data_IF_380103930933
#
_entry.id   IF_380103930933
#
_cell.length_a   1.000
_cell.length_b   1.000
_cell.length_c   1.000
_cell.angle_alpha   90.00
_cell.angle_beta   90.00
_cell.angle_gamma   90.00
#
_symmetry.space_group_name_H-M   'P 1'
#
loop_
_entity.id
_entity.type
_entity.pdbx_description
1 polymer ?
#
# COMPACT_ATOMS: atom_id res chain seq x y z
N UNK A 1 -12.23 18.05 8.22
CA UNK A 1 -12.90 17.00 8.20
C UNK A 1 -12.93 16.16 7.29
N UNK A 2 -11.62 14.94 7.46
CA UNK A 2 -11.36 13.87 6.82
C UNK A 2 -12.75 12.98 6.88
N UNK A 3 -13.34 12.82 5.72
CA UNK A 3 -14.34 12.04 5.22
C UNK A 3 -13.89 10.88 4.86
N UNK A 4 -13.10 9.80 4.78
CA UNK A 4 -12.03 9.01 4.83
C UNK A 4 -13.40 7.80 4.21
N UNK A 5 -14.40 7.43 3.43
CA UNK A 5 -15.13 6.71 3.84
C UNK A 5 -14.67 5.82 4.29
N UNK A 6 -15.28 4.50 4.92
CA UNK A 6 -14.70 3.59 5.60
C UNK A 6 -14.28 2.25 4.38
N UNK A 7 -15.07 2.09 3.74
CA UNK A 7 -14.82 1.75 2.30
C UNK A 7 -13.33 1.82 1.94
N UNK A 8 -13.28 2.67 1.35
CA UNK A 8 -11.68 3.17 1.11
C UNK A 8 -10.70 2.80 2.23
N UNK A 9 -10.85 3.34 3.45
CA UNK A 9 -9.49 3.15 4.11
C UNK A 9 -9.38 1.50 4.26
N UNK A 10 -10.25 0.48 4.53
CA UNK A 10 -10.89 -0.86 3.72
C UNK A 10 -9.93 -1.11 2.59
N UNK A 11 -9.99 -0.56 1.80
CA UNK A 11 -9.36 -0.69 0.55
C UNK A 11 -7.95 -0.63 0.61
N UNK A 12 -7.28 0.69 0.95
CA UNK A 12 -6.12 0.68 1.30
C UNK A 12 -5.04 -0.12 1.54
N UNK A 13 -6.03 -0.72 3.02
CA UNK A 13 -5.24 -2.02 3.80
C UNK A 13 -5.44 -3.01 3.13
N UNK A 14 -6.00 -3.62 2.11
CA UNK A 14 -6.18 -4.46 1.28
C UNK A 14 -4.72 -4.47 0.02
N UNK A 15 -4.61 -3.65 0.00
CA UNK A 15 -4.10 -2.78 -1.19
C UNK A 15 -2.48 -2.85 -0.82
N UNK A 16 -2.38 -2.54 0.35
CA UNK A 16 -1.10 -3.01 1.19
C UNK A 16 -0.82 -4.10 1.60
N UNK A 17 -1.54 -4.95 2.17
CA UNK A 17 -1.55 -6.36 2.01
C UNK A 17 -0.96 -6.69 0.76
N UNK A 18 -1.50 -7.02 -0.47
CA UNK A 18 -1.29 -7.76 -1.43
C UNK A 18 -0.16 -6.86 -2.19
N UNK A 19 0.27 -5.38 -2.19
CA UNK A 19 1.77 -5.25 -2.25
C UNK A 19 2.52 -5.43 -1.08
N UNK A 20 2.48 -5.70 -0.22
CA UNK A 20 3.13 -6.64 0.74
C UNK A 20 3.95 -8.35 0.52
N UNK A 21 2.05 -8.31 0.29
CA UNK A 21 2.62 -10.20 -0.63
C UNK A 21 3.41 -10.39 -1.53
N UNK A 22 3.49 -9.45 -2.53
CA UNK A 22 4.46 -9.30 -3.87
C UNK A 22 5.12 -7.92 -3.77
N UNK A 23 6.06 -7.89 -2.75
CA UNK A 23 6.83 -6.91 -2.43
C UNK A 23 8.16 -6.97 -3.43
N UNK A 24 8.22 -8.13 -4.04
CA UNK A 24 9.15 -8.30 -5.20
C UNK A 24 9.10 -8.60 -6.25
N UNK A 25 7.59 -7.90 -7.04
CA UNK A 25 6.85 -8.22 -8.15
C UNK A 25 6.56 -6.03 -8.49
N UNK A 26 6.83 -5.63 -7.70
CA UNK A 26 6.73 -3.67 -7.94
C UNK A 26 8.07 -2.75 -7.24
N UNK A 27 8.59 -2.17 -8.15
CA UNK A 27 9.32 -1.19 -7.62
C UNK A 27 8.82 -0.06 -7.42
N UNK A 28 8.24 0.09 -8.12
CA UNK A 28 7.60 1.27 -8.35
C UNK A 28 5.64 1.76 -8.46
N UNK A 29 5.36 3.08 -8.23
CA UNK A 29 4.58 2.97 -7.75
C UNK A 29 3.16 2.92 -9.15
N UNK A 30 4.36 3.05 -10.34
CA UNK A 30 3.63 2.19 -11.70
C UNK A 30 3.01 1.01 -11.65
N UNK A 31 3.76 0.24 -11.25
CA UNK A 31 4.13 -1.43 -10.86
C UNK A 31 2.55 -1.75 -9.94
N UNK A 32 3.11 -1.22 -8.89
CA UNK A 32 1.77 -1.00 -7.80
C UNK A 32 0.50 -1.26 -8.73
N UNK A 33 0.29 0.01 -9.28
CA UNK A 33 -0.80 0.40 -9.74
C UNK A 33 -1.51 -0.87 -10.44
N UNK A 34 -0.37 -1.43 -11.51
CA UNK A 34 -1.05 -2.90 -12.46
C UNK A 34 -0.91 -3.85 -11.35
N UNK A 35 -0.22 -4.35 -10.63
CA UNK A 35 -0.31 -5.06 -9.75
C UNK A 35 -1.48 -5.22 -9.03
N UNK A 36 -2.34 -4.17 -8.17
CA UNK A 36 -3.24 -3.69 -7.27
C UNK A 36 -4.60 -4.00 -8.88
N UNK A 37 -4.32 -3.62 -9.77
CA UNK A 37 -5.29 -3.49 -10.46
C UNK A 37 -5.81 -4.67 -11.52
N UNK A 38 -4.55 -5.98 -11.03
CA UNK A 38 -4.55 -7.45 -11.79
C UNK A 38 -5.42 -8.20 -10.12
N UNK A 39 -5.13 -7.73 -8.99
CA UNK A 39 -5.67 -7.89 -7.59
C UNK A 39 -7.45 -7.04 -7.52
N UNK A 40 -7.82 -6.52 -8.64
CA UNK A 40 -8.73 -5.42 -7.88
C UNK A 40 -10.21 -5.85 -7.43
N UNK A 41 -10.05 -7.16 -8.02
CA UNK A 41 -11.48 -7.86 -7.20
C UNK A 41 -11.23 -8.59 -5.73
N UNK A 42 -9.85 -8.50 -5.05
CA UNK A 42 -9.21 -9.22 -3.64
C UNK A 42 -9.91 -7.57 -2.97
N UNK A 43 -9.69 -6.14 -3.50
CA UNK A 43 -9.70 -4.76 -3.23
C UNK A 43 -11.06 -4.92 -2.56
N UNK A 44 -12.01 -4.83 -3.83
CA UNK A 44 -13.63 -5.27 -3.72
C UNK A 44 -14.36 -3.65 -4.60
N UNK A 45 -12.64 -3.02 -4.39
CA UNK A 45 -13.26 -1.70 -5.16
C UNK A 45 -12.54 -1.21 -6.25
N UNK A 46 -12.85 -0.39 -7.18
CA UNK A 46 -12.15 0.01 -8.49
C UNK A 46 -10.78 0.69 -7.78
N UNK A 47 -9.24 -0.27 -8.72
CA UNK A 47 -8.43 0.93 -8.13
C UNK A 47 -8.03 1.92 -8.37
N UNK A 48 -7.88 3.02 -7.54
CA UNK A 48 -7.69 4.69 -7.98
C UNK A 48 -6.08 5.54 -7.89
N UNK A 49 -5.81 6.04 -8.50
CA UNK A 49 -4.39 6.48 -8.05
C UNK A 49 -4.34 6.90 -6.71
N UNK A 50 -5.43 7.31 -5.86
CA UNK A 50 -4.96 7.81 -4.38
C UNK A 50 -4.51 6.72 -3.73
N UNK A 51 -5.50 5.55 -3.70
CA UNK A 51 -4.99 4.23 -3.10
C UNK A 51 -3.78 3.82 -3.34
N UNK A 52 -3.11 3.97 -4.37
CA UNK A 52 -2.03 3.38 -5.04
C UNK A 52 -1.04 4.27 -4.33
N UNK A 53 -1.16 5.33 -4.51
CA UNK A 53 -0.51 6.52 -3.92
C UNK A 53 -0.30 5.88 -1.78
N UNK A 54 -1.37 6.10 -0.81
CA UNK A 54 -1.52 5.98 -0.01
C UNK A 54 -0.66 4.10 0.46
N UNK A 55 -1.27 3.71 -0.56
CA UNK A 55 -0.74 2.11 0.09
C UNK A 55 1.03 2.07 0.01
N UNK A 56 1.38 2.32 -1.08
CA UNK A 56 2.95 2.77 -1.48
C UNK A 56 3.53 3.97 -0.33
N UNK A 57 2.87 4.67 0.04
CA UNK A 57 3.49 5.57 1.23
C UNK A 57 3.40 4.73 2.33
N UNK A 58 2.09 4.54 2.93
CA UNK A 58 2.09 3.24 4.06
C UNK A 58 3.32 2.71 4.30
N UNK A 59 3.48 1.50 3.50
CA UNK A 59 4.24 0.50 2.68
C UNK A 59 5.84 0.97 3.31
N UNK A 60 6.43 2.04 2.59
CA UNK A 60 7.42 3.07 2.93
C UNK A 60 7.88 3.23 4.04
N UNK A 61 6.70 4.10 4.79
CA UNK A 61 6.91 4.82 5.99
C UNK A 61 6.95 3.67 6.80
N UNK A 62 6.52 2.33 6.70
CA UNK A 62 6.72 1.43 7.71
C UNK A 62 8.65 0.69 7.34
N UNK A 63 8.76 0.44 6.13
CA UNK A 63 9.79 0.01 5.84
C UNK A 63 10.83 1.37 6.57
N UNK A 64 10.89 2.67 6.37
CA UNK A 64 11.64 3.33 6.84
C UNK A 64 11.71 3.42 8.51
N UNK A 65 10.64 3.57 9.00
CA UNK A 65 10.53 3.11 10.39
C UNK A 65 10.89 2.10 11.44
N UNK A 66 11.25 0.40 10.36
CA UNK A 66 11.64 -0.73 10.65
C UNK A 66 13.13 -0.12 10.58
N UNK A 67 13.58 0.61 9.68
CA UNK A 67 15.13 1.35 9.80
C UNK A 67 15.98 1.93 10.81
N UNK A 68 14.53 2.88 10.97
CA UNK A 68 15.17 4.14 12.06
C UNK A 68 15.13 3.33 13.09
N UNK A 69 14.48 2.18 13.40
CA UNK A 69 14.75 1.33 14.82
C UNK A 69 15.73 0.56 15.29
N UNK A 70 16.10 -0.57 13.94
CA UNK A 70 17.36 -0.94 14.19
C UNK A 70 18.17 -0.19 14.21
N UNK A 71 18.66 1.30 14.02
CA UNK A 71 19.59 1.74 14.08
C UNK A 71 20.59 2.16 15.59
N UNK A 72 19.43 1.91 16.39
CA UNK A 72 18.87 1.89 18.21
C UNK A 72 20.01 1.30 19.16
N UNK A 73 19.90 0.11 18.52
CA UNK A 73 20.57 -1.29 18.86
C UNK A 73 22.16 -1.39 18.57
N UNK A 74 23.33 -0.07 19.41
CA UNK A 74 24.48 -0.30 19.19
C UNK A 74 24.64 0.45 19.97
#
# INVERSE_FOLDING_TARGET
MDYWDPRLLSAVDKAVEILLEHMGEWEDEVDAYWLLRKHENRIGVPVTYDIVEEAVAKIRSKIAKKHAIGIIEV
#
